data_IF_679600169577
#
_entry.id   IF_679600169577
#
_cell.length_a   1.000
_cell.length_b   1.000
_cell.length_c   1.000
_cell.angle_alpha   90.00
_cell.angle_beta   90.00
_cell.angle_gamma   90.00
#
_symmetry.space_group_name_H-M   'P 1'
#
loop_
_entity.id
_entity.type
_entity.pdbx_description
1 polymer ?
#
# COMPACT_ATOMS: atom_id res chain seq x y z
N UNK A 1 -4.46 -31.35 29.81
CA UNK A 1 -3.18 -31.88 28.85
C UNK A 1 -2.69 -30.55 28.11
N UNK A 2 -1.66 -30.15 28.84
CA UNK A 2 -0.80 -28.56 28.37
C UNK A 2 -0.01 -29.58 26.94
N UNK A 3 -0.15 -28.29 26.00
CA UNK A 3 0.60 -28.58 25.29
C UNK A 3 1.70 -27.22 24.90
N UNK A 4 2.80 -27.38 25.55
CA UNK A 4 3.73 -26.87 25.41
C UNK A 4 4.27 -26.49 23.95
N UNK A 5 4.03 -25.33 23.14
CA UNK A 5 4.74 -25.00 22.05
C UNK A 5 5.88 -24.25 21.72
N UNK A 6 6.82 -24.77 21.94
CA UNK A 6 7.78 -24.00 22.32
C UNK A 6 8.68 -24.63 20.56
N UNK A 7 8.19 -23.64 20.51
CA UNK A 7 8.73 -23.20 18.71
C UNK A 7 10.36 -22.43 19.05
N UNK A 8 11.17 -24.30 18.59
CA UNK A 8 12.72 -24.01 18.50
C UNK A 8 13.19 -22.55 17.50
N UNK A 9 13.57 -21.19 17.58
CA UNK A 9 14.36 -21.01 16.47
C UNK A 9 14.88 -22.02 15.74
N UNK A 10 15.04 -22.26 14.68
CA UNK A 10 16.32 -23.63 13.61
C UNK A 10 16.88 -22.20 13.32
N UNK A 11 17.89 -23.29 14.41
CA UNK A 11 19.51 -22.55 13.56
C UNK A 11 19.88 -22.99 12.02
N UNK A 12 19.53 -21.80 11.12
CA UNK A 12 19.41 -22.22 9.58
C UNK A 12 21.39 -22.50 9.73
N UNK A 13 21.56 -23.44 9.64
CA UNK A 13 23.19 -24.00 8.98
C UNK A 13 24.25 -22.35 8.25
N UNK A 14 25.04 -21.79 8.64
CA UNK A 14 25.42 -21.16 7.86
C UNK A 14 26.24 -22.13 6.78
N UNK A 15 25.09 -21.47 5.59
CA UNK A 15 26.14 -22.18 4.06
C UNK A 15 26.94 -21.09 3.95
N UNK A 16 28.52 -21.61 3.95
CA UNK A 16 29.32 -20.76 3.58
C UNK A 16 29.47 -20.40 1.50
N UNK A 17 28.36 -19.49 1.76
CA UNK A 17 27.97 -18.81 0.36
C UNK A 17 28.76 -18.05 -0.82
N UNK A 18 29.75 -17.72 0.32
CA UNK A 18 30.85 -16.91 -0.29
C UNK A 18 30.50 -15.40 -0.16
N UNK A 19 29.71 -15.10 0.56
CA UNK A 19 28.83 -13.94 1.03
C UNK A 19 29.77 -13.09 1.96
N UNK A 20 30.27 -12.05 1.74
CA UNK A 20 31.04 -11.03 2.75
C UNK A 20 30.43 -10.06 3.76
N UNK A 21 28.89 -10.15 4.09
CA UNK A 21 27.90 -10.02 5.02
C UNK A 21 27.74 -10.50 5.97
N UNK A 22 27.33 -9.84 7.22
CA UNK A 22 26.64 -10.71 8.27
C UNK A 22 25.38 -11.03 7.94
N UNK A 23 24.76 -12.57 8.12
CA UNK A 23 23.77 -12.86 7.95
C UNK A 23 22.47 -12.36 9.05
N UNK A 24 23.15 -12.31 10.34
CA UNK A 24 22.60 -11.81 11.31
C UNK A 24 22.67 -10.34 11.66
N UNK A 25 22.98 -9.70 10.87
CA UNK A 25 22.61 -8.16 10.80
C UNK A 25 21.24 -7.77 10.71
N UNK A 26 20.29 -7.35 11.95
CA UNK A 26 19.33 -6.54 11.77
C UNK A 26 19.15 -5.35 10.38
N UNK A 27 18.24 -5.33 9.74
CA UNK A 27 18.02 -4.71 8.75
C UNK A 27 17.18 -3.07 9.00
N UNK A 28 17.81 -2.27 9.30
CA UNK A 28 17.34 -1.02 9.87
C UNK A 28 17.08 -0.98 11.11
N UNK A 29 17.26 -2.05 12.14
CA UNK A 29 16.80 -1.83 13.46
C UNK A 29 15.62 -3.11 13.78
N UNK A 30 14.85 -3.30 12.92
CA UNK A 30 13.93 -4.19 12.77
C UNK A 30 14.50 -6.03 12.97
N UNK A 31 13.25 -6.51 13.24
CA UNK A 31 13.45 -8.38 13.39
C UNK A 31 14.19 -8.75 12.18
N UNK A 32 13.60 -8.47 11.20
CA UNK A 32 14.49 -9.00 10.02
C UNK A 32 16.02 -8.90 9.74
N UNK A 33 16.67 -10.09 9.59
CA UNK A 33 17.97 -9.88 9.04
C UNK A 33 18.36 -10.05 7.71
N UNK A 34 19.74 -9.47 6.98
CA UNK A 34 19.99 -9.80 6.00
C UNK A 34 20.19 -11.57 5.43
N UNK A 35 20.36 -11.98 6.25
CA UNK A 35 20.07 -13.52 5.93
C UNK A 35 18.70 -14.09 5.38
N UNK A 36 17.53 -13.34 6.29
CA UNK A 36 16.32 -13.62 6.12
C UNK A 36 16.11 -13.17 4.82
N UNK A 37 16.14 -12.14 4.40
CA UNK A 37 16.15 -10.97 3.30
C UNK A 37 16.71 -11.82 2.00
N UNK A 38 17.99 -12.38 1.90
CA UNK A 38 18.75 -13.13 0.66
C UNK A 38 17.89 -14.38 0.71
N UNK A 39 17.73 -14.88 1.81
CA UNK A 39 17.00 -16.04 1.55
C UNK A 39 15.09 -16.34 1.09
N UNK A 40 14.82 -15.64 0.97
CA UNK A 40 13.37 -15.10 1.05
C UNK A 40 13.49 -14.75 -0.93
N UNK A 41 14.84 -14.33 -1.09
CA UNK A 41 14.92 -13.71 -2.47
C UNK A 41 15.45 -15.52 -3.45
N UNK A 42 16.27 -16.16 -3.02
CA UNK A 42 17.03 -17.02 -2.91
C UNK A 42 15.78 -18.35 -3.44
N UNK A 43 14.84 -18.49 -2.70
CA UNK A 43 13.82 -19.30 -2.59
C UNK A 43 12.59 -18.57 -3.55
N UNK A 44 12.54 -17.27 -3.62
CA UNK A 44 11.47 -17.26 -4.56
C UNK A 44 11.67 -15.97 -6.11
N UNK A 45 12.51 -15.37 -6.00
CA UNK A 45 13.23 -14.81 -7.25
C UNK A 45 14.07 -15.80 -8.24
N UNK A 46 13.95 -16.34 -9.79
CA UNK A 46 14.34 -16.65 -10.43
C UNK A 46 15.69 -15.59 -10.86
N UNK A 47 15.22 -14.24 -10.94
CA UNK A 47 16.34 -13.11 -11.43
C UNK A 47 17.30 -13.28 -10.65
N UNK A 48 16.54 -12.73 -9.25
CA UNK A 48 18.07 -12.67 -8.07
C UNK A 48 18.78 -14.22 -8.20
N UNK A 49 18.34 -15.15 -8.16
CA UNK A 49 18.93 -17.01 -8.29
C UNK A 49 20.27 -16.84 -9.51
N UNK A 50 19.85 -16.28 -10.26
CA UNK A 50 20.59 -16.16 -11.70
C UNK A 50 21.73 -15.42 -11.70
N UNK A 51 21.46 -13.79 -11.10
CA UNK A 51 22.66 -12.82 -10.53
C UNK A 51 23.46 -13.63 -9.51
N UNK A 52 22.97 -14.19 -8.52
CA UNK A 52 23.76 -14.67 -7.12
C UNK A 52 24.41 -15.92 -7.77
N UNK A 53 24.16 -16.89 -8.42
CA UNK A 53 24.77 -17.97 -8.95
C UNK A 53 26.26 -17.48 -8.97
N UNK A 54 26.64 -16.82 -9.61
CA UNK A 54 28.20 -16.17 -9.97
C UNK A 54 29.01 -14.93 -9.29
N UNK A 55 28.04 -14.63 -8.44
CA UNK A 55 28.20 -12.98 -7.48
C UNK A 55 27.99 -13.19 -5.99
N UNK A 56 29.09 -13.29 -5.46
CA UNK A 56 28.42 -13.12 -3.73
C UNK A 56 28.08 -11.68 -3.54
N UNK A 57 27.48 -11.39 -2.53
CA UNK A 57 27.03 -9.90 -1.71
C UNK A 57 28.01 -9.92 -1.29
N UNK A 58 28.61 -8.25 -1.67
CA UNK A 58 29.23 -7.76 -0.93
C UNK A 58 28.91 -7.08 0.37
N UNK A 59 27.89 -6.34 0.21
CA UNK A 59 27.06 -5.38 1.14
C UNK A 59 25.69 -5.50 0.68
N UNK A 60 24.72 -4.72 2.12
CA UNK A 60 23.40 -4.73 1.94
C UNK A 60 23.56 -3.41 2.19
N UNK A 61 22.35 -2.34 1.88
CA UNK A 61 22.27 -1.15 2.51
C UNK A 61 20.80 -0.99 2.18
N UNK A 62 19.78 -0.52 3.36
CA UNK A 62 18.37 0.04 3.31
C UNK A 62 18.33 0.97 3.89
N UNK A 63 17.44 2.42 3.16
CA UNK A 63 17.05 3.42 3.32
C UNK A 63 15.13 3.50 3.27
N UNK A 64 14.72 4.25 4.53
CA UNK A 64 13.39 4.44 4.44
C UNK A 64 13.25 5.78 3.54
N UNK A 65 12.29 5.06 2.30
CA UNK A 65 11.54 5.44 1.10
C UNK A 65 10.42 6.53 1.34
N UNK A 66 9.83 6.17 2.62
CA UNK A 66 8.79 6.57 3.39
C UNK A 66 8.70 8.10 3.50
N UNK A 67 10.12 8.38 4.16
CA UNK A 67 10.72 9.69 4.81
C UNK A 67 10.11 10.28 5.89
N UNK A 68 9.11 9.13 6.86
CA UNK A 68 8.46 9.46 7.63
C UNK A 68 7.05 9.67 7.66
N UNK A 69 6.81 9.57 6.16
CA UNK A 69 5.40 9.27 5.55
C UNK A 69 4.56 8.39 5.49
N UNK A 70 5.06 7.31 5.59
CA UNK A 70 4.45 5.68 5.99
C UNK A 70 3.72 5.53 6.88
N UNK A 71 2.14 6.14 7.48
CA UNK A 71 1.16 6.66 7.79
C UNK A 71 1.24 5.12 8.73
N UNK A 72 1.07 4.23 8.49
CA UNK A 72 1.03 2.66 9.44
C UNK A 72 2.06 1.57 8.89
N UNK A 73 3.09 2.41 8.27
CA UNK A 73 4.32 0.91 7.51
C UNK A 73 5.39 1.83 7.61
N UNK A 74 6.50 1.35 7.72
CA UNK A 74 7.86 2.13 7.13
C UNK A 74 8.01 1.18 5.83
N UNK A 75 8.81 2.12 4.64
CA UNK A 75 9.08 1.29 3.40
C UNK A 75 10.81 1.43 3.15
N UNK A 76 11.09 1.02 3.45
CA UNK A 76 12.55 0.02 3.24
C UNK A 76 12.79 -0.17 1.79
N UNK A 77 13.77 0.35 0.99
CA UNK A 77 14.56 0.50 -0.59
C UNK A 77 15.94 -1.02 0.31
N UNK A 78 15.99 -1.93 -0.02
CA UNK A 78 16.89 -3.13 0.44
C UNK A 78 17.97 -2.69 -1.10
N UNK A 79 19.05 -2.45 -0.99
CA UNK A 79 20.42 -2.18 -2.49
C UNK A 79 20.89 -3.28 -1.94
N UNK A 80 20.87 -4.64 -2.83
CA UNK A 80 22.17 -5.61 -2.55
C UNK A 80 23.37 -5.62 -3.43
N UNK A 81 24.93 -5.23 -2.99
CA UNK A 81 25.20 -4.79 -3.91
C UNK A 81 26.34 -6.78 -3.80
N UNK A 82 27.09 -6.64 -5.07
CA UNK A 82 27.54 -7.84 -5.22
C UNK A 82 29.52 -7.33 -5.38
N UNK A 83 30.15 -8.31 -5.13
CA UNK A 83 31.50 -8.18 -5.72
C UNK A 83 31.95 -7.36 -6.51
N UNK A 84 31.18 -7.81 -7.63
CA UNK A 84 32.15 -7.49 -8.73
C UNK A 84 31.27 -5.49 -9.45
N UNK A 85 30.40 -5.17 -8.56
CA UNK A 85 29.64 -4.41 -9.14
C UNK A 85 30.06 -3.56 -9.30
N UNK A 86 30.31 -2.62 -10.32
CA UNK A 86 31.36 -1.08 -10.83
C UNK A 86 30.73 -0.36 -10.81
N UNK A 87 29.66 -0.35 -10.80
CA UNK A 87 28.54 1.12 -10.37
C UNK A 87 27.31 1.09 -9.80
N UNK A 88 26.41 1.73 -9.04
CA UNK A 88 24.71 1.86 -8.78
C UNK A 88 24.21 1.19 -9.41
N UNK A 89 24.33 1.11 -10.91
CA UNK A 89 23.25 0.26 -11.93
C UNK A 89 23.61 -1.18 -11.70
N UNK A 90 24.47 -1.80 -11.34
CA UNK A 90 24.77 -3.35 -11.33
C UNK A 90 24.56 -4.03 -9.73
N UNK A 91 23.59 -3.20 -9.49
CA UNK A 91 22.98 -3.87 -8.02
C UNK A 91 21.47 -4.39 -8.36
N UNK A 92 21.14 -5.11 -7.29
CA UNK A 92 19.45 -5.58 -7.10
C UNK A 92 19.01 -4.94 -6.20
N UNK A 93 17.75 -4.48 -6.42
CA UNK A 93 17.13 -4.08 -5.07
C UNK A 93 15.64 -4.25 -5.17
N UNK A 94 15.15 -4.58 -3.97
CA UNK A 94 13.80 -4.69 -3.35
C UNK A 94 13.28 -3.80 -2.68
N UNK A 95 11.73 -4.02 -2.07
CA UNK A 95 11.41 -3.36 -1.24
C UNK A 95 10.97 -4.32 0.21
N UNK A 96 11.11 -3.47 1.05
CA UNK A 96 10.46 -4.16 2.65
C UNK A 96 9.94 -3.29 3.08
N UNK A 97 8.56 -3.47 2.75
CA UNK A 97 7.16 -2.92 3.86
C UNK A 97 6.87 -3.40 5.21
N UNK A 98 7.58 -3.16 5.96
CA UNK A 98 7.07 -3.43 7.41
C UNK A 98 5.88 -2.60 8.19
N UNK A 99 4.73 -3.33 8.62
CA UNK A 99 4.06 -2.13 9.46
C UNK A 99 3.87 -1.96 10.81
N UNK A 100 3.90 -1.24 11.23
CA UNK A 100 4.12 -0.63 12.15
C UNK A 100 3.49 0.75 12.90
N UNK A 101 3.56 1.31 14.19
CA UNK A 101 2.57 2.14 14.65
C UNK A 101 3.09 3.66 14.88
N UNK A 102 4.64 3.51 14.38
CA UNK A 102 5.31 4.61 15.22
C UNK A 102 5.20 5.97 14.46
N UNK A 103 4.84 5.79 13.21
CA UNK A 103 4.99 6.74 12.38
C UNK A 103 3.29 7.44 12.85
N UNK A 104 2.37 7.04 13.52
CA UNK A 104 1.05 6.96 13.44
C UNK A 104 1.32 7.70 14.94
N UNK A 105 1.66 6.97 15.97
CA UNK A 105 2.28 7.50 17.49
C UNK A 105 3.19 8.54 17.19
N UNK A 106 3.71 9.30 16.60
CA UNK A 106 4.29 10.57 16.13
C UNK A 106 3.82 11.05 15.34
N UNK A 107 3.08 11.25 14.44
CA UNK A 107 1.68 11.74 14.25
C UNK A 107 0.70 12.58 15.10
N UNK A 108 0.78 11.50 16.23
CA UNK A 108 -0.63 11.72 16.98
C UNK A 108 0.25 12.24 18.18
N UNK A 109 1.30 12.68 18.89
CA UNK A 109 1.75 13.17 19.45
C UNK A 109 1.96 14.45 19.37
N UNK A 110 2.36 14.57 18.12
CA UNK A 110 2.81 16.23 17.35
C UNK A 110 1.40 16.57 17.49
N UNK A 111 0.00 16.28 17.47
CA UNK A 111 -0.74 16.82 17.36
C UNK A 111 -1.52 17.40 18.90
N UNK A 112 -2.25 18.26 18.96
CA UNK A 112 -2.86 18.61 19.85
C UNK A 112 -4.44 18.31 20.28
N UNK A 113 -4.19 17.16 19.47
CA UNK A 113 -5.56 16.19 20.06
C UNK A 113 -5.52 14.87 21.23
N UNK A 114 -6.50 14.61 21.53
CA UNK A 114 -6.52 13.90 22.46
C UNK A 114 -5.90 12.35 21.93
N UNK A 115 -4.75 12.37 23.06
CA UNK A 115 -3.71 11.46 22.82
C UNK A 115 -4.32 10.04 23.11
N UNK A 116 -5.71 9.36 23.62
CA UNK A 116 -5.75 7.75 23.28
C UNK A 116 -6.32 7.25 22.52
N UNK A 117 -6.18 7.99 21.20
CA UNK A 117 -6.38 7.36 19.11
C UNK A 117 -6.00 5.71 19.49
N UNK A 118 -4.47 5.68 20.09
CA UNK A 118 -3.79 4.52 20.10
C UNK A 118 -4.28 3.08 20.61
N UNK A 119 -5.69 2.96 20.84
CA UNK A 119 -5.62 2.00 21.47
C UNK A 119 -5.40 -0.01 21.24
N UNK A 120 -5.69 -0.12 21.94
CA UNK A 120 -5.93 -1.94 21.31
C UNK A 120 -6.90 -2.36 20.61
N UNK A 121 -7.72 -1.80 20.57
CA UNK A 121 -8.83 -1.66 18.94
C UNK A 121 -7.94 -1.14 18.03
N UNK A 122 -7.46 -0.01 17.74
CA UNK A 122 -6.75 0.89 16.78
C UNK A 122 -5.58 -0.22 16.45
N UNK A 123 -4.76 -0.50 17.27
CA UNK A 123 -3.88 -1.73 17.33
C UNK A 123 -4.32 -3.12 16.35
N UNK A 124 -4.92 -3.47 16.71
CA UNK A 124 -5.98 -4.64 16.39
C UNK A 124 -5.82 -4.26 14.77
N UNK A 125 -6.78 -3.59 14.55
CA UNK A 125 -6.65 -2.99 12.82
C UNK A 125 -6.04 -2.73 12.28
N UNK A 126 -4.78 -1.98 12.54
CA UNK A 126 -3.34 -1.89 11.72
C UNK A 126 -2.81 -3.18 11.17
N UNK A 127 -3.06 -4.31 12.45
CA UNK A 127 -2.46 -5.89 12.25
C UNK A 127 -3.34 -6.58 11.35
N UNK A 128 -5.05 -6.62 11.33
CA UNK A 128 -6.07 -6.42 10.07
C UNK A 128 -5.96 -5.95 8.76
N UNK A 129 -5.11 -5.18 8.94
CA UNK A 129 -5.24 -4.18 7.51
C UNK A 129 -4.12 -4.84 6.78
N UNK A 130 -2.40 -4.93 7.49
CA UNK A 130 -1.46 -5.86 7.17
C UNK A 130 -1.78 -7.51 6.76
N UNK A 131 -2.76 -8.02 7.90
CA UNK A 131 -3.44 -9.06 6.89
C UNK A 131 -4.35 -9.02 5.75
N UNK A 132 -4.52 -8.44 5.45
CA UNK A 132 -5.56 -8.20 4.26
C UNK A 132 -4.51 -7.59 3.08
N UNK A 133 -3.35 -6.86 3.03
CA UNK A 133 -2.44 -6.73 2.09
C UNK A 133 -2.20 -8.11 2.02
N UNK A 134 -1.86 -8.91 3.07
CA UNK A 134 -1.29 -9.73 2.67
C UNK A 134 -1.74 -11.05 1.81
N UNK A 135 -3.15 -11.02 2.34
CA UNK A 135 -3.84 -11.95 1.67
C UNK A 135 -3.98 -11.08 0.32
N UNK A 136 -3.96 -10.12 -0.23
CA UNK A 136 -3.97 -9.81 -1.38
C UNK A 136 -3.18 -10.17 -1.97
N UNK A 137 -1.92 -9.67 -1.80
CA UNK A 137 -0.65 -9.96 -2.54
C UNK A 137 -0.28 -11.37 -3.22
N UNK A 138 -0.59 -12.38 -1.72
CA UNK A 138 -0.40 -13.84 -2.03
C UNK A 138 -1.84 -14.59 -2.11
N UNK A 139 -2.87 -14.29 -1.95
CA UNK A 139 -4.32 -14.82 -2.78
C UNK A 139 -4.92 -13.81 -3.89
N UNK A 140 -5.12 -12.55 -3.85
CA UNK A 140 -6.09 -12.27 -4.53
C UNK A 140 -5.54 -11.99 -6.09
N UNK A 141 -4.18 -11.20 -5.83
CA UNK A 141 -3.52 -10.29 -7.37
C UNK A 141 -3.08 -11.59 -7.79
N UNK A 142 -2.59 -12.82 -8.21
CA UNK A 142 -2.48 -13.81 -9.00
C UNK A 142 -3.88 -13.74 -9.97
N UNK A 143 -4.89 -14.30 -9.14
CA UNK A 143 -5.88 -14.85 -10.02
C UNK A 143 -6.42 -13.63 -10.58
N UNK A 144 -6.56 -12.04 -10.18
CA UNK A 144 -7.07 -11.20 -10.68
C UNK A 144 -5.98 -10.60 -11.64
N UNK A 145 -4.83 -10.72 -12.13
CA UNK A 145 -3.87 -10.39 -12.93
C UNK A 145 -3.64 -9.04 -12.35
N UNK A 146 -3.71 -8.52 -11.05
CA UNK A 146 -3.46 -7.04 -10.78
C UNK A 146 -2.43 -6.52 -11.18
N UNK A 147 -2.22 -5.63 -11.55
CA UNK A 147 -0.98 -4.88 -11.80
C UNK A 147 -0.32 -4.52 -10.61
N UNK A 148 0.83 -5.52 -9.99
CA UNK A 148 1.11 -5.40 -8.56
C UNK A 148 2.42 -5.90 -8.47
N UNK A 149 3.45 -5.31 -7.85
CA UNK A 149 5.06 -6.04 -7.53
C UNK A 149 4.75 -7.55 -7.15
N UNK A 150 5.78 -8.07 -7.88
CA UNK A 150 5.77 -9.45 -7.42
C UNK A 150 6.56 -9.16 -5.78
N UNK A 151 5.75 -10.29 -4.85
CA UNK A 151 5.94 -10.51 -3.52
C UNK A 151 6.57 -11.69 -3.07
N UNK A 152 8.15 -11.75 -2.94
CA UNK A 152 8.82 -12.81 -2.69
C UNK A 152 8.38 -13.56 -1.02
N UNK A 153 8.18 -13.01 -0.21
CA UNK A 153 7.71 -13.16 0.83
C UNK A 153 6.73 -12.35 1.49
N UNK A 154 6.09 -13.21 2.81
CA UNK A 154 5.24 -12.23 3.54
C UNK A 154 5.58 -12.96 4.74
N UNK A 155 4.81 -12.20 5.59
CA UNK A 155 5.40 -12.73 7.38
C UNK A 155 3.84 -12.10 7.93
N UNK A 156 2.91 -12.78 8.95
CA UNK A 156 2.23 -12.14 9.74
C UNK A 156 2.63 -11.26 10.90
N UNK A 157 1.95 -10.09 11.24
CA UNK A 157 1.94 -9.52 12.37
C UNK A 157 1.27 -10.17 13.46
N UNK A 158 2.24 -10.27 14.42
CA UNK A 158 1.82 -10.77 15.61
C UNK A 158 2.07 -9.81 16.92
N UNK A 159 0.70 -9.08 17.29
CA UNK A 159 1.31 -7.84 18.45
C UNK A 159 1.85 -8.58 19.34
N UNK A 160 2.99 -7.68 19.74
CA UNK A 160 3.99 -7.63 20.98
C UNK A 160 4.95 -9.03 21.01
N UNK A 161 4.77 -9.95 20.03
CA UNK A 161 5.46 -11.53 19.78
C UNK A 161 6.59 -11.45 18.16
N UNK A 162 6.36 -10.87 17.62
CA UNK A 162 6.46 -10.64 16.03
C UNK A 162 5.92 -9.74 14.88
N UNK A 163 7.00 -8.81 14.36
CA UNK A 163 6.99 -7.87 13.64
C UNK A 163 6.09 -8.72 12.17
N UNK A 164 5.21 -7.85 11.44
CA UNK A 164 5.02 -8.31 10.03
C UNK A 164 5.76 -7.59 9.12
N UNK A 165 5.47 -8.49 8.05
CA UNK A 165 6.46 -8.30 6.67
C UNK A 165 6.02 -8.61 5.21
N UNK A 166 6.08 -7.37 4.31
CA UNK A 166 6.24 -7.42 2.70
C UNK A 166 7.19 -7.47 2.12
N UNK A 167 8.00 -8.49 1.83
CA UNK A 167 9.57 -8.56 1.07
C UNK A 167 8.94 -8.51 -0.68
N UNK A 168 9.23 -7.39 -1.48
CA UNK A 168 8.51 -7.21 -2.70
C UNK A 168 9.58 -6.78 -3.84
N UNK A 169 9.23 -6.78 -5.13
CA UNK A 169 10.00 -6.15 -6.07
C UNK A 169 9.66 -4.51 -5.42
N UNK A 170 11.19 -4.21 -6.15
CA UNK A 170 11.30 -2.94 -6.38
C UNK A 170 11.16 -2.36 -7.64
N UNK A 171 10.18 -1.51 -7.75
CA UNK A 171 9.19 -1.07 -9.07
C UNK A 171 9.94 0.18 -9.89
N UNK A 172 10.76 0.37 -8.91
CA UNK A 172 11.45 2.60 -9.22
C UNK A 172 11.66 2.09 -10.35
N UNK A 173 12.99 1.03 -10.52
CA UNK A 173 13.60 1.01 -12.37
C UNK A 173 12.41 1.25 -13.37
N UNK A 174 11.15 0.59 -13.36
CA UNK A 174 10.34 0.28 -14.30
C UNK A 174 9.01 1.09 -14.11
N UNK A 175 8.66 2.30 -12.87
CA UNK A 175 7.37 2.85 -12.90
C UNK A 175 8.13 3.92 -11.73
N UNK A 176 7.14 4.95 -11.83
CA UNK A 176 7.61 6.31 -10.91
C UNK A 176 5.46 6.64 -10.33
N UNK A 177 5.58 7.38 -9.33
CA UNK A 177 4.45 7.43 -8.44
C UNK A 177 4.26 9.24 -9.20
N UNK A 178 3.07 9.79 -8.81
CA UNK A 178 3.00 11.18 -8.69
C UNK A 178 2.22 11.79 -7.67
N UNK A 179 3.36 13.25 -7.46
CA UNK A 179 2.88 13.79 -5.66
C UNK A 179 0.96 13.85 -6.07
N UNK A 180 0.38 14.45 -4.82
CA UNK A 180 -0.59 15.08 -4.52
C UNK A 180 -1.52 15.94 -6.03
N UNK A 181 -0.06 17.05 -6.07
CA UNK A 181 -0.49 17.74 -6.85
C UNK A 181 0.12 17.96 -8.34
N UNK A 182 0.30 16.63 -8.85
CA UNK A 182 0.40 16.51 -10.22
C UNK A 182 -0.56 15.63 -10.70
N UNK A 183 -0.93 16.39 -12.40
CA UNK A 183 -1.91 16.35 -12.87
C UNK A 183 -2.08 14.73 -13.69
N UNK A 184 -2.57 14.10 -14.03
CA UNK A 184 -2.36 13.32 -15.02
C UNK A 184 -3.29 13.50 -16.18
N UNK A 185 -2.94 12.97 -17.73
CA UNK A 185 -3.48 13.34 -18.55
C UNK A 185 -4.59 12.51 -18.81
N UNK A 186 -5.77 12.73 -19.98
CA UNK A 186 -6.84 12.00 -20.12
C UNK A 186 -6.46 10.75 -21.00
N UNK A 187 -5.66 10.61 -21.23
CA UNK A 187 -4.73 9.01 -21.59
C UNK A 187 -4.49 8.34 -20.72
N UNK A 188 -3.64 9.23 -19.64
CA UNK A 188 -3.38 7.58 -18.17
C UNK A 188 -5.06 8.37 -17.51
N UNK A 189 -5.73 8.54 -17.43
CA UNK A 189 -7.19 8.31 -17.07
C UNK A 189 -7.92 7.41 -17.63
N UNK A 190 -7.83 7.08 -19.18
CA UNK A 190 -8.34 6.58 -19.92
C UNK A 190 -7.60 5.03 -19.80
N UNK A 191 -6.54 4.97 -19.63
CA UNK A 191 -5.58 3.71 -19.16
C UNK A 191 -5.57 3.10 -17.70
N UNK A 192 -6.08 4.30 -16.62
CA UNK A 192 -6.42 3.59 -15.64
C UNK A 192 -7.55 3.12 -15.27
N UNK A 193 -8.65 3.66 -16.27
CA UNK A 193 -10.50 2.71 -16.30
C UNK A 193 -10.09 1.88 -16.81
N UNK A 194 -9.67 1.61 -17.89
CA UNK A 194 -9.39 -0.19 -18.60
C UNK A 194 -8.94 -0.83 -17.91
N UNK A 195 -7.35 -0.71 -16.86
CA UNK A 195 -7.21 -1.41 -15.57
C UNK A 195 -8.08 -1.63 -14.96
N UNK A 196 -8.83 -0.99 -14.09
CA UNK A 196 -9.90 -0.99 -13.13
C UNK A 196 -10.88 -1.92 -13.79
N UNK A 197 -11.47 -1.86 -14.93
CA UNK A 197 -12.30 -2.65 -15.99
C UNK A 197 -12.12 -3.70 -15.55
N UNK A 198 -10.77 -4.21 -16.24
CA UNK A 198 -10.10 -5.51 -16.52
C UNK A 198 -10.05 -6.20 -14.83
N UNK A 199 -9.74 -5.52 -13.95
CA UNK A 199 -9.63 -6.13 -12.56
C UNK A 199 -10.91 -6.75 -12.03
N UNK A 200 -12.45 -5.60 -11.93
CA UNK A 200 -13.28 -6.34 -11.47
C UNK A 200 -13.89 -7.19 -12.47
N UNK A 201 -13.99 -7.57 -13.76
CA UNK A 201 -13.97 -8.31 -14.59
C UNK A 201 -13.27 -9.61 -14.23
N UNK A 202 -12.21 -9.63 -13.77
CA UNK A 202 -11.44 -11.18 -13.48
C UNK A 202 -11.82 -11.18 -11.99
N UNK A 203 -11.65 -10.72 -11.37
CA UNK A 203 -12.59 -10.88 -9.83
C UNK A 203 -13.68 -11.50 -9.76
N UNK A 204 -14.96 -10.78 -10.77
CA UNK A 204 -15.79 -11.25 -10.70
C UNK A 204 -15.88 -12.89 -11.68
N UNK A 205 -15.26 -12.96 -12.29
CA UNK A 205 -14.34 -14.48 -12.62
C UNK A 205 -13.95 -15.04 -11.42
N UNK A 206 -13.39 -14.52 -10.41
CA UNK A 206 -12.68 -15.47 -9.49
C UNK A 206 -13.93 -16.24 -8.71
N UNK A 207 -14.17 -17.53 -8.18
CA UNK A 207 -15.10 -18.00 -7.29
C UNK A 207 -15.06 -17.26 -6.05
N UNK A 208 -16.54 -16.86 -5.67
CA UNK A 208 -17.14 -16.33 -4.90
C UNK A 208 -16.38 -16.66 -4.01
N UNK A 209 -16.38 -17.87 -2.83
CA UNK A 209 -15.81 -18.41 -1.81
C UNK A 209 -14.42 -17.91 -1.65
N UNK A 210 -13.54 -17.07 -2.83
CA UNK A 210 -12.11 -16.93 -2.33
C UNK A 210 -12.48 -15.60 -1.61
N UNK A 211 -13.37 -14.81 -1.93
CA UNK A 211 -12.95 -13.31 -1.95
C UNK A 211 -14.24 -12.37 -1.09
N UNK A 212 -15.91 -13.21 -1.52
CA UNK A 212 -16.83 -12.49 -0.98
C UNK A 212 -16.91 -12.89 0.42
N UNK A 213 -17.68 -12.03 1.18
CA UNK A 213 -17.55 -11.91 2.55
C UNK A 213 -16.19 -11.75 3.74
N UNK A 214 -14.84 -11.63 3.26
CA UNK A 214 -13.99 -12.15 3.66
C UNK A 214 -13.14 -10.89 4.01
N UNK A 215 -13.58 -9.67 3.51
CA UNK A 215 -12.56 -8.24 3.45
C UNK A 215 -13.52 -7.22 4.13
N UNK A 216 -15.19 -7.90 4.51
CA UNK A 216 -15.95 -6.99 4.75
C UNK A 216 -15.33 -6.22 6.33
N UNK A 217 -14.93 -6.82 7.26
CA UNK A 217 -13.80 -6.02 8.19
C UNK A 217 -12.92 -4.84 7.95
N UNK A 218 -12.33 -4.96 6.97
CA UNK A 218 -12.03 -3.56 6.65
C UNK A 218 -12.06 -2.36 6.41
N UNK A 219 -13.62 -2.16 6.09
CA UNK A 219 -14.24 -1.17 5.59
C UNK A 219 -14.80 -0.66 6.94
N UNK A 220 -15.04 -1.46 8.52
CA UNK A 220 -15.07 -0.72 9.94
C UNK A 220 -13.80 -0.11 10.00
N UNK A 221 -12.27 -1.07 9.75
CA UNK A 221 -11.17 0.15 10.30
C UNK A 221 -11.10 1.24 9.75
N UNK A 222 -11.28 2.51 8.82
CA UNK A 222 -11.24 3.65 8.38
C UNK A 222 -12.30 4.38 9.03
N UNK A 223 -12.94 4.49 9.98
CA UNK A 223 -14.14 4.98 10.56
C UNK A 223 -13.42 5.88 11.49
N UNK A 224 -12.83 5.29 12.77
CA UNK A 224 -12.06 5.94 13.31
C UNK A 224 -11.37 6.89 12.85
N UNK A 225 -10.53 6.42 11.80
CA UNK A 225 -9.54 7.62 10.80
C UNK A 225 -10.30 8.68 10.61
N UNK A 226 -11.31 8.20 10.10
CA UNK A 226 -12.08 9.50 10.00
C UNK A 226 -12.70 10.79 10.79
N UNK A 227 -12.64 9.97 12.02
CA UNK A 227 -13.23 10.70 13.04
C UNK A 227 -11.95 11.62 13.47
N UNK A 228 -10.63 11.09 13.22
CA UNK A 228 -9.04 11.35 13.63
C UNK A 228 -8.72 12.68 12.36
N UNK A 229 -9.51 12.43 11.06
CA UNK A 229 -9.46 13.27 9.97
C UNK A 229 -9.80 14.43 10.48
N UNK A 230 -11.04 14.14 10.93
CA UNK A 230 -12.03 15.31 11.26
C UNK A 230 -11.58 16.56 12.04
N UNK A 231 -10.88 16.35 13.27
CA UNK A 231 -10.14 16.94 13.84
C UNK A 231 -9.51 18.04 13.18
N UNK A 232 -8.82 17.57 12.09
CA UNK A 232 -7.73 18.21 11.06
C UNK A 232 -8.20 19.36 10.26
N UNK A 233 -9.29 19.38 10.15
CA UNK A 233 -10.29 19.96 9.35
C UNK A 233 -10.05 21.66 9.23
N UNK A 234 -10.40 22.35 10.45
CA UNK A 234 -10.40 23.40 10.99
C UNK A 234 -9.14 23.95 11.27
N UNK A 235 -7.50 23.31 11.65
CA UNK A 235 -6.31 23.60 11.18
C UNK A 235 -6.34 23.98 9.94
N UNK A 236 -6.73 22.69 9.04
CA UNK A 236 -6.37 23.19 7.73
C UNK A 236 -6.51 24.10 6.67
N UNK A 237 -7.93 24.71 7.05
CA UNK A 237 -8.72 25.79 6.85
C UNK A 237 -8.10 26.52 7.36
N UNK A 238 -7.60 26.90 8.17
CA UNK A 238 -6.99 28.24 9.44
C UNK A 238 -5.54 28.71 8.19
N UNK A 239 -4.76 27.26 7.95
CA UNK A 239 -3.64 27.48 7.35
C UNK A 239 -3.66 27.82 5.75
N UNK A 240 -5.13 27.89 5.27
CA UNK A 240 -5.22 28.11 4.23
C UNK A 240 -5.59 29.60 3.71
N UNK A 241 -4.02 30.17 2.24
CA UNK A 241 -4.76 31.25 2.05
C UNK A 241 -5.93 31.95 1.54
N UNK A 242 -6.66 31.00 0.67
CA UNK A 242 -8.37 31.30 0.51
C UNK A 242 -8.99 30.44 1.82
N UNK A 243 -8.96 30.67 3.24
CA UNK A 243 -10.03 30.18 3.97
C UNK A 243 -11.18 30.76 3.70
N UNK A 244 -11.56 32.47 3.51
CA UNK A 244 -12.72 32.29 3.37
C UNK A 244 -13.26 32.29 2.34
N UNK A 245 -12.83 31.68 1.30
CA UNK A 245 -13.82 31.40 -0.04
C UNK A 245 -13.64 30.18 0.29
N UNK A 246 -13.03 29.00 0.66
CA UNK A 246 -13.31 27.82 1.25
C UNK A 246 -14.46 27.23 2.52
N UNK A 247 -14.23 28.25 3.35
CA UNK A 247 -14.82 27.96 4.63
C UNK A 247 -16.43 28.09 4.45
N UNK A 248 -17.24 28.13 3.61
CA UNK A 248 -19.20 28.27 3.00
C UNK A 248 -18.96 26.62 2.66
N UNK A 249 -17.60 26.12 2.04
CA UNK A 249 -18.14 25.08 1.67
C UNK A 249 -17.38 23.44 2.20
N UNK A 250 -16.09 23.38 3.57
CA UNK A 250 -16.12 23.00 4.15
C UNK A 250 -16.97 22.63 5.18
N UNK A 251 -18.07 23.71 5.94
CA UNK A 251 -19.02 23.91 6.59
C UNK A 251 -20.09 23.31 6.11
N UNK A 252 -20.05 23.29 5.02
CA UNK A 252 -21.60 22.85 4.35
C UNK A 252 -21.40 20.48 4.18
N UNK A 253 -19.57 20.53 3.61
CA UNK A 253 -19.61 18.63 3.53
C UNK A 253 -19.03 18.76 4.83
N UNK A 254 -18.16 19.09 5.76
CA UNK A 254 -17.92 18.46 7.14
C UNK A 254 -18.99 17.92 8.22
N UNK A 255 -20.03 18.41 7.77
CA UNK A 255 -21.47 17.89 8.41
C UNK A 255 -21.74 16.48 7.84
N UNK A 256 -20.94 16.08 6.60
CA UNK A 256 -21.11 14.97 5.84
C UNK A 256 -20.00 13.60 6.12
N UNK A 257 -18.89 14.81 6.18
CA UNK A 257 -17.53 13.96 6.30
C UNK A 257 -17.46 13.54 7.90
N UNK A 258 -18.06 14.34 8.64
CA UNK A 258 -17.59 13.69 10.40
C UNK A 258 -19.13 12.98 10.73
N UNK A 259 -19.40 12.60 9.85
CA UNK A 259 -20.99 11.90 9.74
C UNK A 259 -20.64 10.21 9.42
N UNK A 260 -20.20 9.26 11.00
CA UNK A 260 -20.06 8.34 10.35
C UNK A 260 -21.20 7.31 9.71
N UNK A 261 -22.45 7.12 9.99
CA UNK A 261 -23.48 6.71 9.28
C UNK A 261 -23.67 7.35 7.49
N UNK A 262 -22.91 8.23 7.67
CA UNK A 262 -22.55 8.68 5.90
C UNK A 262 -21.58 8.26 5.27
N UNK A 263 -20.42 7.93 6.11
CA UNK A 263 -19.40 7.29 5.52
C UNK A 263 -19.90 5.66 5.69
N UNK A 264 -20.34 4.78 6.61
CA UNK A 264 -20.20 4.07 6.38
C UNK A 264 -21.90 3.34 5.23
N UNK A 265 -22.53 4.37 5.43
CA UNK A 265 -23.73 4.37 4.37
C UNK A 265 -23.00 3.68 2.95
N UNK A 266 -21.80 4.88 2.71
CA UNK A 266 -21.29 5.51 1.02
C UNK A 266 -20.00 3.72 0.60
N UNK A 267 -19.68 3.53 1.30
CA UNK A 267 -18.98 2.35 1.48
C UNK A 267 -19.60 1.26 1.72
N UNK A 268 -20.23 1.06 2.13
CA UNK A 268 -20.89 -0.57 2.90
C UNK A 268 -22.27 -0.88 2.27
N UNK A 269 -22.89 0.16 2.06
CA UNK A 269 -24.70 0.02 2.06
C UNK A 269 -24.78 0.19 0.45
N UNK A 270 -24.30 1.26 0.08
CA UNK A 270 -24.87 2.66 -1.18
C UNK A 270 -24.60 1.84 -2.51
N UNK A 271 -24.24 0.61 -2.62
CA UNK A 271 -24.06 -0.48 -3.95
C UNK A 271 -25.17 -1.27 -3.80
N UNK A 272 -25.53 -1.89 -2.37
CA UNK A 272 -26.45 -3.25 -2.11
C UNK A 272 -27.72 -2.21 -1.97
N UNK A 273 -28.61 -0.77 -2.10
CA UNK A 273 -29.46 -0.34 -2.40
C UNK A 273 -30.00 -0.26 -3.78
N UNK A 274 -28.12 0.16 -4.27
CA UNK A 274 -28.58 0.21 -5.80
C UNK A 274 -28.52 -1.17 -6.69
N UNK A 275 -28.68 -2.12 -5.68
CA UNK A 275 -28.37 -3.65 -6.47
C UNK A 275 -27.16 -3.63 -7.43
N UNK A 276 -26.22 -3.26 -7.07
CA UNK A 276 -24.61 -3.10 -7.36
C UNK A 276 -24.08 -4.52 -7.40
N UNK A 277 -23.44 -5.01 -8.20
CA UNK A 277 -22.34 -6.54 -7.80
C UNK A 277 -21.11 -5.97 -6.96
N UNK A 278 -21.10 -6.25 -5.82
CA UNK A 278 -19.26 -5.75 -5.44
C UNK A 278 -17.99 -6.35 -5.73
N UNK A 279 -16.78 -5.78 -5.86
CA UNK A 279 -15.99 -6.17 -6.38
C UNK A 279 -15.16 -6.08 -5.35
N UNK A 280 -13.85 -5.99 -5.40
CA UNK A 280 -12.25 -5.69 -4.62
C UNK A 280 -12.13 -4.39 -4.89
N UNK A 281 -12.75 -3.27 -4.19
CA UNK A 281 -12.06 -1.82 -4.11
C UNK A 281 -10.44 -1.98 -3.45
N UNK A 282 -9.58 -1.32 -3.91
CA UNK A 282 -8.33 -0.86 -3.35
C UNK A 282 -8.61 -0.06 -2.09
N UNK A 283 -9.46 1.10 -2.54
CA UNK A 283 -10.09 1.49 -0.84
C UNK A 283 -9.25 2.82 -0.69
N UNK A 284 -8.27 2.92 -1.09
CA UNK A 284 -7.33 4.65 -1.09
C UNK A 284 -6.89 4.69 -1.82
N UNK A 285 -7.25 4.99 -2.66
CA UNK A 285 -6.68 5.32 -4.42
C UNK A 285 -6.50 6.68 -4.56
N UNK A 286 -5.05 6.97 -5.05
CA UNK A 286 -4.77 8.17 -5.11
C UNK A 286 -3.54 8.29 -5.54
N UNK A 287 -2.29 9.16 -6.38
CA UNK A 287 -1.36 8.86 -7.37
C UNK A 287 -0.04 8.54 -6.53
N UNK A 288 -0.06 8.47 -5.09
CA UNK A 288 0.65 8.16 -4.71
C UNK A 288 1.15 6.87 -4.51
N UNK A 289 -0.36 6.02 -5.04
CA UNK A 289 -0.72 4.96 -5.08
C UNK A 289 -0.79 3.82 -6.18
N UNK A 290 -0.65 4.63 -7.27
CA UNK A 290 -0.07 4.58 -8.39
C UNK A 290 0.99 4.62 -9.26
N UNK A 291 1.72 3.62 -9.71
CA UNK A 291 3.38 3.86 -10.20
C UNK A 291 2.32 3.44 -11.98
N UNK A 292 2.96 4.58 -12.72
CA UNK A 292 2.92 4.56 -14.19
C UNK A 292 4.29 4.06 -14.55
N UNK A 293 4.33 3.37 -15.44
CA UNK A 293 5.46 3.19 -16.45
C UNK A 293 6.17 4.36 -17.02
N UNK A 294 8.11 3.98 -16.71
CA UNK A 294 9.06 4.93 -17.50
C UNK A 294 9.16 4.53 -18.60
N UNK A 295 9.88 5.54 -19.24
CA UNK A 295 11.08 5.81 -20.48
C UNK A 295 12.11 5.17 -20.27
N UNK A 296 13.30 5.48 -20.98
CA UNK A 296 14.70 5.19 -20.84
C UNK A 296 15.48 6.40 -20.39
N UNK A 297 14.47 7.53 -20.55
CA UNK A 297 15.01 8.72 -20.08
C UNK A 297 14.09 9.02 -18.59
N UNK A 298 13.45 8.03 -18.01
CA UNK A 298 12.46 8.22 -16.52
C UNK A 298 11.34 8.72 -16.89
N UNK A 299 10.95 9.60 -18.07
CA UNK A 299 9.80 9.81 -18.25
C UNK A 299 8.39 9.15 -17.72
N UNK A 300 7.62 9.64 -17.57
CA UNK A 300 5.91 8.96 -17.19
C UNK A 300 5.80 8.60 -18.57
N UNK A 301 5.04 7.31 -18.83
CA UNK A 301 4.43 6.62 -19.49
C UNK A 301 2.90 6.91 -19.38
N UNK A 302 2.07 6.54 -20.26
CA UNK A 302 0.65 6.02 -20.51
C UNK A 302 0.16 4.71 -19.76
N UNK A 303 1.28 4.02 -19.89
CA UNK A 303 1.09 2.73 -19.07
C UNK A 303 1.15 2.38 -17.79
N UNK A 304 0.48 1.77 -16.73
CA UNK A 304 0.59 1.61 -15.51
C UNK A 304 1.59 0.55 -15.22
N UNK A 305 2.20 0.54 -14.55
CA UNK A 305 3.45 -0.59 -13.65
C UNK A 305 2.73 -1.40 -12.54
N UNK A 306 2.05 -0.54 -11.65
CA UNK A 306 1.34 -1.25 -10.42
C UNK A 306 0.53 -0.17 -10.00
N UNK A 307 -0.72 -0.89 -8.92
CA UNK A 307 -1.35 -0.44 -7.94
C UNK A 307 -0.63 -1.17 -6.60
N UNK A 308 -0.66 0.00 -6.04
CA UNK A 308 0.75 -0.68 -4.55
C UNK A 308 -0.57 0.01 -3.55
N UNK A 309 -0.16 -0.89 -2.60
CA UNK A 309 -0.44 -0.20 -1.09
C UNK A 309 -2.11 -0.55 -0.94
N UNK A 310 -2.31 -2.16 -0.70
CA UNK A 310 -3.88 -2.68 -1.08
C UNK A 310 -4.34 -2.98 0.83
N UNK A 311 -3.43 -2.05 1.80
CA UNK A 311 -3.71 -2.20 3.09
C UNK A 311 -5.53 -1.84 3.34
N UNK A 312 -6.49 -0.99 2.83
CA UNK A 312 -7.39 -0.90 2.63
C UNK A 312 -8.81 -1.63 1.68
N UNK A 313 -8.23 -2.45 0.96
CA UNK A 313 -8.87 -3.39 0.53
C UNK A 313 -10.31 -3.86 0.83
N UNK A 314 -11.42 -3.74 0.32
CA UNK A 314 -12.46 -4.28 0.78
C UNK A 314 -13.60 -4.81 -0.28
N UNK A 315 -14.80 -4.95 -0.19
CA UNK A 315 -15.63 -5.25 -0.54
C UNK A 315 -16.57 -4.33 -0.82
N UNK A 316 -16.06 -3.88 -1.66
CA UNK A 316 -17.19 -2.42 -2.38
C UNK A 316 -18.01 -2.25 -3.89
N UNK A 317 -18.10 -0.78 -3.79
CA UNK A 317 -18.89 -0.60 -5.22
C UNK A 317 -17.45 -0.52 -6.32
N UNK A 318 -17.76 -0.47 -7.46
CA UNK A 318 -16.62 -0.97 -8.56
C UNK A 318 -16.70 0.88 -8.78
N UNK A 319 -17.25 1.42 -8.45
CA UNK A 319 -17.23 3.03 -8.55
C UNK A 319 -16.63 3.74 -7.39
N UNK A 320 -15.99 2.74 -6.00
CA UNK A 320 -15.33 3.89 -5.47
C UNK A 320 -13.89 4.30 -5.70
N UNK A 321 -13.24 3.13 -6.25
CA UNK A 321 -11.45 3.35 -6.64
C UNK A 321 -11.62 4.33 -7.92
N UNK A 322 -12.59 4.66 -8.83
CA UNK A 322 -12.98 5.63 -10.04
C UNK A 322 -13.54 6.99 -9.44
N UNK A 323 -13.78 6.96 -7.92
CA UNK A 323 -14.51 8.34 -7.61
C UNK A 323 -13.59 9.36 -6.92
N UNK A 324 -12.62 8.31 -6.23
CA UNK A 324 -11.43 8.66 -5.29
C UNK A 324 -10.14 8.90 -6.75
N UNK A 325 -10.05 7.93 -7.86
CA UNK A 325 -9.22 7.98 -8.70
C UNK A 325 -9.22 9.57 -9.39
N UNK A 326 -10.49 9.94 -9.64
CA UNK A 326 -11.11 11.15 -10.54
C UNK A 326 -10.76 12.46 -9.64
N UNK A 327 -11.23 12.51 -8.05
CA UNK A 327 -11.29 13.26 -7.27
C UNK A 327 -9.58 13.84 -7.08
N UNK A 328 -8.75 12.71 -6.94
CA UNK A 328 -7.54 12.82 -6.40
C UNK A 328 -6.23 13.11 -7.38
N UNK A 329 -6.76 12.69 -8.71
CA UNK A 329 -5.88 12.82 -10.21
C UNK A 329 -6.28 13.45 -11.32
N UNK A 330 -7.18 13.59 -11.32
CA UNK A 330 -7.86 14.19 -12.69
C UNK A 330 -8.23 15.88 -12.19
N UNK A 331 -7.60 16.43 -13.73
CA UNK A 331 -7.56 18.33 -13.10
C UNK A 331 -9.06 18.63 -13.53
N UNK A 332 -9.80 19.49 -12.75
CA UNK A 332 -11.00 20.36 -13.25
C UNK A 332 -11.20 20.26 -14.89
N UNK A 333 -10.28 20.33 -15.89
CA UNK A 333 -10.28 20.96 -16.94
C UNK A 333 -10.69 19.44 -17.53
N UNK A 334 -9.75 18.32 -17.15
CA UNK A 334 -9.89 16.37 -17.62
C UNK A 334 -11.33 16.51 -17.36
N UNK A 335 -11.56 16.81 -16.12
CA UNK A 335 -13.15 16.18 -15.67
C UNK A 335 -14.28 16.87 -16.72
N UNK A 336 -13.98 18.21 -16.57
CA UNK A 336 -14.70 18.80 -18.15
C UNK A 336 -14.81 18.49 -19.25
N UNK A 337 -13.70 17.48 -20.10
CA UNK A 337 -13.49 16.96 -20.96
C UNK A 337 -14.36 15.50 -20.99
N UNK A 338 -14.84 15.13 -19.47
CA UNK A 338 -15.39 13.51 -19.48
C UNK A 338 -17.11 14.23 -19.74
N UNK A 339 -17.26 13.26 -20.66
CA UNK A 339 -18.89 13.41 -21.25
C UNK A 339 -19.53 14.01 -20.07
N UNK A 340 -21.03 14.51 -19.92
CA UNK A 340 -21.71 15.71 -19.01
C UNK A 340 -22.45 14.28 -17.94
N UNK A 341 -22.69 13.23 -18.56
CA UNK A 341 -23.91 11.97 -18.57
C UNK A 341 -22.79 11.07 -17.09
N UNK A 342 -21.32 11.19 -17.26
CA UNK A 342 -20.62 10.87 -15.84
C UNK A 342 -19.80 11.36 -15.10
N UNK A 343 -20.31 12.76 -15.10
CA UNK A 343 -19.72 13.57 -14.53
C UNK A 343 -20.05 13.92 -13.17
N UNK A 344 -21.43 13.02 -13.10
CA UNK A 344 -22.30 13.00 -11.63
C UNK A 344 -21.21 11.99 -10.47
N UNK A 345 -20.14 12.51 -10.02
CA UNK A 345 -19.30 12.18 -9.23
C UNK A 345 -19.33 13.40 -8.05
#
# INVERSE_FOLDING_TARGET
MTVEVVGKVQDIGEVDDGDMVNHSKLIHGHSFTIGWLLNSLRENDDIYKKLYSNRPVKDITAYDVSGGKGFVSIVLRCTIIFVDSANSNDCYTTILKIPGFESFEEANSKSDFDHDLMNEMTRKKFIQMHEFECDFYSKLAPLIKAPAPKVYKVEDWILDKKEGCLHMEDLTLRGKTLSFFENISLTQVKSYIQHLARMHKNILSVDEKIWKGKFLKNQDGFVEFIEFMSQSYEPFLKSCKREEEFRPLIEKYTKLSDSKDFYLYVNKQSYKDLKIVPVIAQGDMHPGNIMWGIDKNGDIKQELAAIIDWQTMHEGSPMEDLARFLTHCADGVNLMEIPAKFRIL
#
